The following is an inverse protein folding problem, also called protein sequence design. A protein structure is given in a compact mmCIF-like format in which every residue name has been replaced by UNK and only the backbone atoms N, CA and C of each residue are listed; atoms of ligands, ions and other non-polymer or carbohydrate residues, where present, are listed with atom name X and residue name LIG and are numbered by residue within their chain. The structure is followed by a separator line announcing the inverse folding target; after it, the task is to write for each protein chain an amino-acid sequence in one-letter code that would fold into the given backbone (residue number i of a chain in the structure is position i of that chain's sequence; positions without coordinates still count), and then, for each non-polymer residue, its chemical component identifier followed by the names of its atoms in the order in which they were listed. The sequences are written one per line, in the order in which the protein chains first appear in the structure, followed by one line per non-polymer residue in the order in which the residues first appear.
data_IF_919433946497
#
_entry.id   IF_919433946497
#
_cell.length_a   1.000
_cell.length_b   1.000
_cell.length_c   1.000
_cell.angle_alpha   90.00
_cell.angle_beta   90.00
_cell.angle_gamma   90.00
#
_symmetry.space_group_name_H-M   'P 1'
#
loop_
_entity.id
_entity.type
_entity.pdbx_description
1 polymer ?
#
# COMPACT_ATOMS: atom_id res chain seq x y z
N UNK A 1 17.27 7.52 -5.34
CA UNK A 1 16.44 6.77 -3.80
C UNK A 1 17.45 5.69 -3.59
N UNK A 2 17.31 5.29 -1.95
CA UNK A 2 17.95 4.22 -1.47
C UNK A 2 17.35 2.89 -2.42
N UNK A 3 17.80 2.00 -2.25
CA UNK A 3 17.55 0.75 -3.13
C UNK A 3 16.34 0.04 -1.87
N UNK A 4 17.13 -0.05 -0.86
CA UNK A 4 15.64 -0.59 0.00
C UNK A 4 14.68 0.15 0.49
N UNK A 5 14.55 1.38 0.31
CA UNK A 5 13.41 1.61 0.33
C UNK A 5 12.72 1.58 -1.11
N UNK A 6 12.92 1.61 -2.25
CA UNK A 6 12.61 1.15 -3.30
C UNK A 6 12.12 -0.26 -3.07
N UNK A 7 12.62 -1.23 -2.90
CA UNK A 7 11.94 -2.13 -2.67
C UNK A 7 10.87 -2.30 -1.30
N UNK A 8 11.01 -1.50 -0.61
CA UNK A 8 9.79 -1.76 0.17
C UNK A 8 8.70 -1.26 -0.33
N UNK A 9 8.93 -0.20 -0.77
CA UNK A 9 7.67 0.51 -1.72
C UNK A 9 7.04 -0.60 -3.23
N UNK A 10 8.10 -0.90 -3.42
CA UNK A 10 7.57 -2.02 -4.59
C UNK A 10 6.69 -3.09 -3.75
N UNK A 11 7.09 -3.53 -2.89
CA UNK A 11 6.49 -4.22 -2.04
C UNK A 11 5.17 -3.92 -1.16
N UNK A 12 4.96 -3.11 -0.85
CA UNK A 12 3.27 -1.95 -0.09
C UNK A 12 2.60 -1.66 -1.17
N UNK A 13 3.12 -1.65 -2.61
CA UNK A 13 2.47 -1.60 -3.85
C UNK A 13 1.72 -2.72 -4.02
N UNK A 14 2.82 -4.19 -4.24
CA UNK A 14 2.27 -5.18 -4.71
C UNK A 14 1.27 -5.46 -3.26
N UNK A 15 1.24 -5.13 -2.33
CA UNK A 15 -0.13 -5.62 -0.85
C UNK A 15 -1.01 -4.79 -1.46
N UNK A 16 -0.90 -3.74 -1.81
CA UNK A 16 -2.08 -2.74 -2.11
C UNK A 16 -3.00 -3.44 -3.39
N UNK A 17 -2.43 -4.02 -4.27
CA UNK A 17 -2.97 -4.93 -5.32
C UNK A 17 -3.42 -6.21 -4.92
N UNK A 18 -3.17 -6.57 -4.16
CA UNK A 18 -3.45 -7.88 -3.59
C UNK A 18 -5.23 -7.42 -2.77
N UNK A 19 -4.80 -6.90 -2.02
CA UNK A 19 -6.08 -6.05 -1.20
C UNK A 19 -7.03 -5.81 -2.19
N UNK A 20 -6.99 -4.89 -3.08
CA UNK A 20 -7.85 -4.51 -4.39
C UNK A 20 -8.66 -5.51 -4.99
N UNK A 21 -7.45 -6.58 -4.72
CA UNK A 21 -8.28 -8.19 -5.59
C UNK A 21 -9.29 -8.86 -4.60
N UNK A 22 -8.87 -8.69 -3.99
CA UNK A 22 -9.96 -9.22 -2.68
C UNK A 22 -11.22 -8.42 -2.07
N UNK A 23 -11.56 -7.24 -2.93
CA UNK A 23 -12.94 -6.52 -2.48
C UNK A 23 -13.49 -7.21 -2.91
N UNK A 24 -14.70 -7.06 -2.23
CA UNK A 24 -16.29 -7.80 -2.24
C UNK A 24 -17.25 -6.56 -2.29
N UNK A 25 -18.46 -7.52 -2.41
CA UNK A 25 -19.37 -6.53 -2.20
C UNK A 25 -19.77 -5.80 -1.15
N UNK A 26 -18.91 -6.90 0.07
CA UNK A 26 -19.54 -6.02 1.78
C UNK A 26 -18.36 -6.77 2.50
N UNK A 27 -18.81 -5.86 3.61
CA UNK A 27 -17.58 -6.22 4.30
C UNK A 27 -16.01 -5.78 3.54
N UNK A 28 -15.97 -4.65 2.95
CA UNK A 28 -15.00 -4.09 2.63
C UNK A 28 -14.31 -3.03 3.53
N UNK A 29 -14.66 -3.06 4.57
CA UNK A 29 -14.72 -1.31 5.05
C UNK A 29 -12.78 -1.61 5.45
N UNK A 30 -12.58 -2.11 6.21
CA UNK A 30 -11.46 -2.75 6.80
C UNK A 30 -9.95 -2.58 5.74
N UNK A 31 -10.23 -2.97 5.15
CA UNK A 31 -9.84 -3.49 3.39
C UNK A 31 -9.34 -1.69 2.70
N UNK A 32 -10.41 -1.60 2.29
CA UNK A 32 -10.53 -0.01 2.38
C UNK A 32 -9.40 1.29 3.02
N UNK A 33 -9.39 1.19 4.40
CA UNK A 33 -8.70 1.19 5.00
C UNK A 33 -7.19 1.09 5.01
N UNK A 34 -6.94 -0.78 5.17
CA UNK A 34 -6.01 -1.05 5.11
C UNK A 34 -5.29 -0.27 3.85
N UNK A 35 -5.64 -0.23 2.74
CA UNK A 35 -4.84 0.35 1.35
C UNK A 35 -4.56 1.55 1.73
N UNK A 36 -5.22 2.32 2.25
CA UNK A 36 -5.31 4.38 2.61
C UNK A 36 -4.21 4.41 3.45
N UNK A 37 -3.65 3.35 4.78
CA UNK A 37 -2.67 3.23 5.36
C UNK A 37 -1.53 3.40 5.08
N UNK A 38 -1.82 1.95 3.53
CA UNK A 38 -0.21 1.57 2.82
C UNK A 38 0.00 2.58 1.68
N UNK A 39 -0.95 3.46 1.03
CA UNK A 39 -1.03 4.50 0.44
C UNK A 39 0.39 5.68 1.31
N UNK A 40 -0.59 5.82 2.36
CA UNK A 40 -0.28 7.10 3.20
C UNK A 40 1.28 6.84 3.10
N UNK A 41 1.96 5.31 3.33
CA UNK A 41 3.17 5.41 3.73
C UNK A 41 4.50 4.81 3.07
N UNK A 42 3.43 4.86 1.93
CA UNK A 42 4.05 5.01 0.72
C UNK A 42 4.64 6.25 0.20
N UNK A 43 3.64 7.33 0.25
CA UNK A 43 3.92 8.80 0.24
C UNK A 43 4.79 9.41 1.38
N UNK A 44 4.91 9.28 2.27
CA UNK A 44 6.04 9.36 3.11
C UNK A 44 7.06 8.63 2.96
N UNK A 45 7.73 7.41 2.46
CA UNK A 45 9.07 6.99 2.33
C UNK A 45 9.42 7.75 0.61
N UNK A 46 8.43 8.03 0.06
CA UNK A 46 8.72 8.36 -1.34
C UNK A 46 9.09 10.69 -1.01
N UNK A 47 8.49 10.57 -0.19
CA UNK A 47 9.09 12.08 0.52
C UNK A 47 10.34 11.98 0.59
N UNK A 48 10.87 10.34 1.69
CA UNK A 48 12.22 11.23 2.15
C UNK A 48 13.51 10.80 1.73
N UNK A 49 13.14 10.15 0.10
CA UNK A 49 14.04 10.45 -0.95
C UNK A 49 14.21 10.57 -1.96
#
# INVERSE_FOLDING_TARGET
MDKAIQTYISVLKAEIQHLKSKLEPHDTGHIHTTISTLQHRIKELESKS
#
